data_IF_690706595336
#
_entry.id   IF_690706595336
#
_cell.length_a   1.000
_cell.length_b   1.000
_cell.length_c   1.000
_cell.angle_alpha   90.00
_cell.angle_beta   90.00
_cell.angle_gamma   90.00
#
_symmetry.space_group_name_H-M   'P 1'
#
loop_
_entity.id
_entity.type
_entity.pdbx_description
1 polymer ?
#
# COMPACT_ATOMS: atom_id res chain seq x y z
N UNK A 1 1.20 43.50 -20.94
CA UNK A 1 0.67 41.62 -20.80
C UNK A 1 1.95 40.99 -20.93
N UNK A 2 2.20 40.57 -19.89
CA UNK A 2 3.06 39.34 -19.61
C UNK A 2 2.70 37.86 -20.94
N UNK A 3 4.00 37.50 -21.50
CA UNK A 3 3.96 36.72 -22.81
C UNK A 3 3.07 35.35 -21.68
N UNK A 4 2.32 34.83 -22.68
CA UNK A 4 1.72 33.20 -21.71
C UNK A 4 2.71 32.36 -21.88
N UNK A 5 3.45 32.46 -20.48
CA UNK A 5 4.52 31.58 -20.82
C UNK A 5 4.07 30.03 -21.28
N UNK A 6 4.48 29.44 -22.64
CA UNK A 6 4.00 27.74 -22.92
C UNK A 6 3.98 27.03 -22.43
N UNK A 7 3.03 25.47 -22.47
CA UNK A 7 3.23 24.37 -21.64
C UNK A 7 5.06 23.97 -21.97
N UNK A 8 5.88 24.68 -22.67
CA UNK A 8 7.56 24.00 -22.43
C UNK A 8 8.32 24.55 -21.82
N UNK A 9 7.84 25.81 -21.19
CA UNK A 9 8.55 26.81 -20.29
C UNK A 9 8.18 26.15 -18.67
N UNK A 10 6.53 25.58 -18.61
CA UNK A 10 6.55 25.15 -16.85
C UNK A 10 7.54 23.82 -17.09
N UNK A 11 7.70 23.08 -18.51
CA UNK A 11 8.01 21.81 -17.74
C UNK A 11 9.74 21.84 -17.90
N UNK A 12 10.41 22.81 -18.49
CA UNK A 12 11.84 23.06 -18.52
C UNK A 12 12.30 23.12 -16.72
N UNK A 13 11.32 24.47 -16.65
CA UNK A 13 11.27 25.06 -15.63
C UNK A 13 11.08 24.21 -14.10
N UNK A 14 10.54 22.98 -14.47
CA UNK A 14 10.29 21.86 -13.24
C UNK A 14 11.44 20.87 -13.24
N UNK A 15 12.31 20.80 -14.17
CA UNK A 15 13.32 20.14 -14.39
C UNK A 15 14.85 20.76 -13.31
N UNK A 16 14.42 22.43 -13.29
CA UNK A 16 15.74 23.12 -12.70
C UNK A 16 15.77 23.18 -11.33
N UNK A 17 13.92 23.59 -11.18
CA UNK A 17 13.41 23.27 -9.71
C UNK A 17 13.66 22.22 -9.13
N UNK A 18 13.78 21.35 -9.60
CA UNK A 18 13.89 19.87 -9.26
C UNK A 18 15.32 19.79 -8.65
N UNK A 19 16.14 19.75 -9.17
CA UNK A 19 17.90 20.02 -9.36
C UNK A 19 18.01 21.03 -7.84
N UNK A 20 17.38 22.07 -7.64
CA UNK A 20 17.61 23.31 -7.11
C UNK A 20 17.16 21.86 -5.65
N UNK A 21 15.96 22.01 -5.43
CA UNK A 21 15.42 21.19 -4.25
C UNK A 21 16.74 20.08 -3.75
N UNK A 22 16.90 19.18 -4.55
CA UNK A 22 18.00 18.59 -4.15
C UNK A 22 19.61 19.40 -3.46
N UNK A 23 19.95 20.31 -4.28
CA UNK A 23 20.42 21.13 -4.11
C UNK A 23 20.95 21.58 -2.62
N UNK A 24 19.34 22.13 -2.33
CA UNK A 24 18.99 23.26 -1.22
C UNK A 24 18.81 22.17 0.19
N UNK A 25 18.13 21.40 0.22
CA UNK A 25 18.01 20.37 0.75
C UNK A 25 18.87 19.34 0.95
N UNK A 26 20.22 18.99 0.38
CA UNK A 26 20.64 17.74 0.46
C UNK A 26 19.78 16.50 0.97
N UNK A 27 19.15 16.22 -0.47
CA UNK A 27 18.58 15.15 -0.10
C UNK A 27 19.39 13.88 -0.68
N UNK A 28 19.29 13.11 0.03
CA UNK A 28 19.87 11.67 0.00
C UNK A 28 19.31 10.44 -0.64
N UNK A 29 18.27 10.66 -0.78
CA UNK A 29 17.32 9.35 -1.57
C UNK A 29 15.86 9.99 -2.67
N UNK A 30 15.38 10.10 -3.37
CA UNK A 30 14.33 10.12 -4.33
C UNK A 30 13.71 9.27 -4.82
N UNK A 31 12.50 8.65 -4.38
CA UNK A 31 11.89 7.95 -5.66
C UNK A 31 11.22 8.73 -6.59
N UNK A 32 10.74 8.08 -7.89
CA UNK A 32 9.74 9.06 -8.70
C UNK A 32 9.32 8.42 -9.76
N UNK A 33 7.91 8.75 -10.00
CA UNK A 33 7.09 7.49 -11.35
C UNK A 33 7.96 7.85 -12.48
N UNK A 34 7.87 6.66 -13.27
CA UNK A 34 8.25 6.56 -14.81
C UNK A 34 8.31 7.69 -15.68
N UNK A 35 7.20 7.99 -15.36
CA UNK A 35 6.91 9.57 -16.59
C UNK A 35 8.36 10.62 -16.12
N UNK A 36 8.84 10.50 -15.10
CA UNK A 36 10.20 11.90 -14.26
C UNK A 36 11.29 11.31 -14.54
N UNK A 37 11.34 9.98 -15.47
CA UNK A 37 12.65 9.59 -15.75
C UNK A 37 13.49 10.84 -16.56
N UNK A 38 13.47 10.88 -17.70
CA UNK A 38 14.09 12.10 -18.08
C UNK A 38 14.56 12.99 -17.51
N UNK A 39 13.05 13.91 -16.51
CA UNK A 39 13.84 15.11 -15.63
C UNK A 39 14.62 15.09 -14.77
N UNK A 40 14.48 13.47 -14.10
CA UNK A 40 15.46 12.92 -13.32
C UNK A 40 17.16 13.16 -13.73
N UNK A 41 17.42 12.26 -15.10
CA UNK A 41 18.60 12.36 -15.49
C UNK A 41 18.93 14.05 -15.75
N UNK A 42 18.10 14.70 -16.13
CA UNK A 42 18.34 15.81 -16.23
C UNK A 42 18.84 16.95 -14.87
N UNK A 43 18.29 16.48 -14.39
CA UNK A 43 18.40 16.88 -12.55
C UNK A 43 19.28 16.71 -12.13
N UNK A 44 19.80 15.20 -12.60
CA UNK A 44 21.22 14.83 -12.25
C UNK A 44 22.35 15.40 -12.78
N UNK A 45 22.38 15.78 -14.13
CA UNK A 45 23.29 16.68 -14.65
C UNK A 45 23.32 18.14 -14.15
N UNK A 46 22.75 18.63 -13.65
CA UNK A 46 22.06 19.81 -13.27
C UNK A 46 22.63 19.98 -11.69
N UNK A 47 22.61 19.28 -10.87
CA UNK A 47 23.04 18.72 -10.19
C UNK A 47 24.57 18.71 -9.26
N UNK A 48 24.97 18.40 -10.28
CA UNK A 48 26.45 17.89 -10.63
C UNK A 48 27.11 18.73 -10.79
N UNK A 49 27.07 19.79 -12.16
CA UNK A 49 26.89 20.63 -12.99
C UNK A 49 27.35 21.78 -11.35
N UNK A 50 26.54 22.01 -10.28
CA UNK A 50 25.99 23.16 -8.74
C UNK A 50 27.33 22.36 -8.03
N UNK A 51 28.64 21.40 -8.20
CA UNK A 51 29.44 20.48 -7.28
C UNK A 51 28.92 19.73 -6.47
N UNK A 52 27.56 19.52 -6.55
CA UNK A 52 27.21 18.38 -5.52
C UNK A 52 26.93 16.99 -6.02
N UNK A 53 26.65 15.98 -5.19
CA UNK A 53 26.21 14.77 -5.75
C UNK A 53 24.60 14.61 -5.65
N UNK A 54 24.31 13.90 -6.72
CA UNK A 54 22.70 13.39 -6.57
C UNK A 54 22.15 12.21 -5.42
N UNK A 55 21.19 12.41 -5.63
CA UNK A 55 20.24 11.73 -4.86
C UNK A 55 20.47 10.45 -5.03
N UNK A 56 20.88 9.14 -4.44
CA UNK A 56 20.45 7.75 -4.69
C UNK A 56 18.92 7.66 -4.73
N UNK A 57 18.23 6.49 -5.80
CA UNK A 57 17.05 6.30 -5.93
C UNK A 57 16.35 5.68 -7.00
N UNK A 58 15.56 5.45 -7.02
CA UNK A 58 14.83 4.87 -8.45
C UNK A 58 13.29 4.58 -8.57
N UNK A 59 13.01 5.08 -10.50
CA UNK A 59 11.67 4.77 -10.85
C UNK A 59 10.76 3.59 -10.67
N UNK A 60 9.69 3.78 -9.87
CA UNK A 60 8.66 3.22 -9.96
C UNK A 60 7.78 3.35 -11.07
N UNK A 61 6.99 2.30 -11.18
CA UNK A 61 5.97 1.79 -11.99
C UNK A 61 4.40 2.06 -11.82
N UNK A 62 3.76 2.30 -12.78
CA UNK A 62 2.57 3.72 -12.61
C UNK A 62 1.20 1.95 -12.15
N UNK A 63 0.41 2.89 -11.09
CA UNK A 63 -0.78 1.62 -10.67
C UNK A 63 -1.45 1.87 -11.48
N UNK A 64 -2.32 0.60 -11.67
CA UNK A 64 -3.61 0.14 -13.15
C UNK A 64 -4.26 0.22 -12.27
N UNK A 65 -5.66 0.61 -12.99
CA UNK A 65 -7.07 0.13 -12.38
C UNK A 65 -7.19 -1.87 -12.97
N UNK A 66 -8.57 -1.44 -12.42
CA UNK A 66 -8.64 -3.38 -13.16
C UNK A 66 -8.86 -3.60 -14.56
N UNK A 67 -8.82 -2.88 -15.26
CA UNK A 67 -9.12 -3.00 -16.65
C UNK A 67 -7.35 -2.89 -17.37
N UNK A 68 -6.58 -2.60 -16.56
CA UNK A 68 -5.26 -2.74 -16.52
C UNK A 68 -4.79 -0.80 -17.23
N UNK A 69 -5.66 -0.03 -17.22
CA UNK A 69 -5.62 1.11 -17.79
C UNK A 69 -4.96 2.17 -16.54
N UNK A 70 -4.39 2.94 -16.57
CA UNK A 70 -3.30 4.02 -16.03
C UNK A 70 -4.79 4.56 -14.87
N UNK A 71 -4.31 4.53 -13.37
CA UNK A 71 -5.53 5.17 -12.50
C UNK A 71 -4.81 7.18 -13.05
N UNK A 72 -6.22 7.46 -12.92
CA UNK A 72 -6.01 9.09 -13.15
C UNK A 72 -7.20 9.11 -11.76
N UNK A 73 -6.63 10.66 -11.71
CA UNK A 73 -7.63 11.24 -10.28
C UNK A 73 -9.06 11.71 -11.26
N UNK A 74 -8.86 12.47 -12.15
CA UNK A 74 -10.25 12.56 -12.75
C UNK A 74 -10.84 11.21 -13.58
N UNK A 75 -10.60 10.78 -13.56
CA UNK A 75 -11.64 8.97 -13.97
C UNK A 75 -12.01 8.23 -12.46
N UNK A 76 -11.13 8.80 -11.71
CA UNK A 76 -11.76 8.12 -9.87
C UNK A 76 -11.75 6.75 -9.98
N UNK A 77 -11.01 5.72 -10.97
CA UNK A 77 -10.79 5.00 -11.31
C UNK A 77 -10.21 3.79 -10.47
N UNK A 78 -9.46 4.60 -9.44
CA UNK A 78 -8.56 3.79 -8.07
C UNK A 78 -9.13 3.61 -7.24
N UNK A 79 -8.93 2.85 -6.33
CA UNK A 79 -8.58 3.06 -4.88
C UNK A 79 -7.79 3.92 -4.09
N UNK A 80 -8.17 4.94 -3.10
CA UNK A 80 -7.92 5.91 -2.46
C UNK A 80 -7.58 5.19 -1.17
N UNK A 81 -6.22 5.90 -0.90
CA UNK A 81 -5.31 5.68 0.95
C UNK A 81 -6.56 5.77 1.68
N UNK A 82 -8.17 6.61 1.42
CA UNK A 82 -9.04 7.08 2.67
C UNK A 82 -9.81 5.96 2.14
N UNK A 83 -10.18 4.90 1.13
CA UNK A 83 -10.67 3.73 0.66
C UNK A 83 -10.44 2.91 1.01
N UNK A 84 -9.09 2.30 1.02
CA UNK A 84 -8.22 1.51 1.82
C UNK A 84 -8.40 1.13 2.98
N UNK A 85 -7.81 2.00 3.69
CA UNK A 85 -8.05 2.34 5.30
C UNK A 85 -9.57 1.52 5.77
N UNK A 86 -10.76 2.00 5.10
CA UNK A 86 -11.61 1.57 5.64
C UNK A 86 -12.03 0.13 5.86
N UNK A 87 -11.02 -0.82 5.10
CA UNK A 87 -11.22 -2.02 4.61
C UNK A 87 -9.48 -2.76 4.92
N UNK A 88 -8.93 -2.02 5.42
CA UNK A 88 -7.50 -2.93 6.05
C UNK A 88 -6.36 -1.59 6.29
N UNK A 89 -5.32 -2.30 7.41
CA UNK A 89 -4.51 -1.37 7.72
C UNK A 89 -3.72 -0.54 6.86
N UNK A 90 -3.16 0.29 7.81
CA UNK A 90 -1.77 1.22 6.96
C UNK A 90 -0.50 0.07 6.60
N UNK A 91 -0.40 -0.83 7.05
CA UNK A 91 0.68 -1.60 7.24
C UNK A 91 0.32 -2.65 6.11
N UNK A 92 -0.65 -3.31 5.72
CA UNK A 92 -0.47 -3.97 4.45
C UNK A 92 -0.71 -3.06 3.18
N UNK A 93 -1.34 -1.52 3.19
CA UNK A 93 -1.14 -0.70 1.99
C UNK A 93 0.51 -0.23 2.03
N UNK A 94 1.22 0.03 2.73
CA UNK A 94 2.51 -0.29 2.80
C UNK A 94 3.37 -1.27 2.51
N UNK A 95 2.88 -2.60 2.80
CA UNK A 95 3.74 -3.40 2.15
C UNK A 95 3.31 -3.51 0.87
N UNK A 96 1.98 -3.55 0.53
CA UNK A 96 1.17 -3.48 -0.96
C UNK A 96 2.13 -2.70 -2.04
N UNK A 97 1.91 -1.19 -1.47
CA UNK A 97 2.81 -0.39 -2.60
C UNK A 97 4.47 -0.47 -2.40
N UNK A 98 5.63 -0.97 -1.54
CA UNK A 98 6.67 -1.11 -1.72
C UNK A 98 7.04 -2.66 -2.46
N UNK A 99 6.11 -3.14 -2.44
CA UNK A 99 6.72 -4.68 -2.87
C UNK A 99 6.77 -4.85 -4.58
N UNK A 100 7.81 -4.56 -4.68
CA UNK A 100 7.95 -4.99 -6.25
C UNK A 100 8.13 -3.58 -6.97
N UNK A 101 7.83 -2.30 -6.70
CA UNK A 101 7.84 -1.12 -6.85
C UNK A 101 8.14 -0.94 -8.38
N UNK A 102 8.95 -1.67 -9.12
CA UNK A 102 9.76 -1.56 -10.50
C UNK A 102 8.45 -2.47 -11.24
N UNK A 103 7.82 -2.74 -10.78
CA UNK A 103 6.34 -3.83 -11.84
C UNK A 103 5.21 -2.84 -11.27
N UNK A 104 4.59 -2.77 -12.49
CA UNK A 104 3.29 -2.22 -12.67
C UNK A 104 2.06 -2.75 -12.11
N UNK A 105 1.49 -2.09 -10.60
CA UNK A 105 0.38 -3.20 -10.07
C UNK A 105 -0.91 -2.90 -10.20
N UNK A 106 -1.91 -3.49 -10.51
CA UNK A 106 -3.40 -2.85 -10.44
C UNK A 106 -3.66 -2.82 -8.71
N UNK A 107 -4.16 -1.49 -8.74
CA UNK A 107 -4.77 -1.00 -7.50
C UNK A 107 -6.56 -0.56 -7.81
N UNK A 108 -7.29 -2.09 -7.07
CA UNK A 108 -8.88 -1.78 -7.62
C UNK A 108 -8.99 -2.66 -6.12
N UNK A 109 -10.52 -2.11 -5.57
CA UNK A 109 -11.22 -2.66 -4.25
C UNK A 109 -10.68 -4.23 -3.96
N UNK A 110 -11.21 -5.16 -5.10
CA UNK A 110 -10.65 -6.60 -4.63
C UNK A 110 -9.27 -7.02 -4.77
N UNK A 111 -8.45 -6.18 -4.95
CA UNK A 111 -7.23 -7.03 -4.10
C UNK A 111 -6.77 -6.14 -3.25
N UNK A 112 -7.35 -5.60 -2.20
CA UNK A 112 -7.49 -4.99 -1.01
C UNK A 112 -7.26 -7.05 0.09
N UNK A 113 -8.12 -7.32 0.15
CA UNK A 113 -8.23 -8.56 0.67
C UNK A 113 -6.71 -9.94 -0.09
N UNK A 114 -6.17 -10.19 -0.91
CA UNK A 114 -5.76 -9.97 -1.00
C UNK A 114 -3.76 -10.15 -0.99
N UNK A 115 -3.81 -8.46 -0.65
CA UNK A 115 -2.83 -7.44 -0.14
C UNK A 115 -2.96 -7.60 1.18
N UNK A 116 -4.41 -7.84 1.98
CA UNK A 116 -4.02 -8.41 3.51
C UNK A 116 -3.51 -9.48 3.74
N UNK A 117 -4.22 -10.80 2.71
CA UNK A 117 -3.55 -11.97 3.01
C UNK A 117 -1.95 -12.05 3.07
N UNK A 118 -1.30 -11.59 1.32
CA UNK A 118 -0.03 -11.74 1.59
C UNK A 118 0.86 -11.15 2.87
N UNK A 119 0.14 -9.77 3.71
CA UNK A 119 0.92 -8.88 4.84
C UNK A 119 0.56 -10.42 5.83
N UNK A 120 -0.30 -10.88 5.69
CA UNK A 120 -0.08 -11.93 6.93
C UNK A 120 0.37 -12.89 6.93
N UNK A 121 0.66 -13.09 5.12
CA UNK A 121 2.06 -14.82 5.03
C UNK A 121 3.45 -14.35 5.43
N UNK A 122 3.34 -12.94 4.85
CA UNK A 122 4.92 -12.33 5.84
C UNK A 122 4.98 -12.47 6.86
N UNK A 123 4.04 -12.08 7.93
CA UNK A 123 3.96 -12.06 9.38
C UNK A 123 4.63 -13.50 9.79
N UNK A 124 3.71 -14.41 9.33
CA UNK A 124 3.57 -16.14 9.34
C UNK A 124 4.95 -16.34 9.23
N UNK A 125 6.17 -16.11 7.97
CA UNK A 125 6.94 -16.37 7.25
C UNK A 125 8.04 -15.89 8.23
N UNK A 126 8.13 -15.01 8.83
CA UNK A 126 8.72 -13.96 9.71
C UNK A 126 9.39 -15.03 10.93
N UNK A 127 8.16 -15.56 11.38
CA UNK A 127 8.81 -16.20 12.73
C UNK A 127 9.60 -17.94 12.40
N UNK A 128 9.79 -17.84 11.24
CA UNK A 128 10.96 -19.23 10.89
C UNK A 128 12.05 -18.52 9.90
N UNK A 129 12.46 -17.89 10.00
CA UNK A 129 13.48 -16.79 9.10
C UNK A 129 14.49 -16.39 9.95
N UNK A 130 15.90 -16.88 9.35
CA UNK A 130 17.12 -16.44 10.52
C UNK A 130 16.99 -15.08 10.53
N UNK A 131 18.18 -14.72 11.28
CA UNK A 131 18.27 -12.82 11.26
C UNK A 131 18.41 -12.25 9.98
N UNK A 132 19.38 -12.92 9.28
CA UNK A 132 19.75 -12.57 7.59
C UNK A 132 18.43 -12.54 7.21
N UNK A 133 17.54 -13.55 6.39
CA UNK A 133 16.58 -13.67 5.95
C UNK A 133 15.20 -12.78 6.25
N UNK A 134 15.39 -12.45 7.45
CA UNK A 134 13.96 -11.86 8.20
C UNK A 134 14.27 -9.82 7.68
N UNK A 135 15.47 -9.57 7.02
CA UNK A 135 16.16 -8.02 6.51
C UNK A 135 15.33 -8.36 5.34
N UNK A 136 15.34 -9.15 4.12
CA UNK A 136 14.88 -9.84 3.27
C UNK A 136 13.11 -9.40 3.23
N UNK A 137 12.60 -9.52 4.01
CA UNK A 137 11.25 -9.94 4.75
C UNK A 137 10.75 -8.60 4.64
N UNK A 138 10.12 -7.86 3.47
CA UNK A 138 9.09 -6.71 3.48
C UNK A 138 8.85 -5.97 4.84
N UNK A 139 7.70 -7.39 6.10
CA UNK A 139 6.93 -6.71 6.77
C UNK A 139 8.06 -6.30 8.02
N UNK A 140 9.59 -7.12 8.31
CA UNK A 140 10.49 -6.64 8.75
C UNK A 140 10.83 -4.52 8.44
N UNK A 141 10.86 -4.05 7.42
CA UNK A 141 10.78 -3.10 7.11
C UNK A 141 9.24 -2.18 7.43
N UNK A 142 8.55 -2.33 7.10
CA UNK A 142 7.03 -1.79 7.37
C UNK A 142 6.78 -1.64 9.06
N UNK A 143 7.42 -2.97 9.62
CA UNK A 143 7.09 -2.68 11.46
C UNK A 143 8.80 -1.91 11.57
N UNK A 144 9.18 -1.40 11.21
CA UNK A 144 10.69 -1.16 12.12
C UNK A 144 11.62 -1.97 12.79
N UNK A 145 11.46 -3.73 12.26
CA UNK A 145 11.79 -4.33 12.98
C UNK A 145 10.75 -5.09 14.26
N UNK A 146 10.04 -4.31 14.62
CA UNK A 146 9.05 -4.39 15.50
C UNK A 146 7.83 -5.66 14.92
N UNK A 147 7.66 -6.31 14.44
CA UNK A 147 6.80 -7.65 13.82
C UNK A 147 6.56 -8.04 15.23
N UNK A 148 4.80 -8.16 14.72
CA UNK A 148 3.94 -8.63 15.39
C UNK A 148 4.17 -10.34 15.52
N UNK A 149 4.15 -10.95 16.71
CA UNK A 149 3.91 -12.07 17.21
C UNK A 149 2.39 -12.94 17.16
N UNK A 150 1.72 -12.33 16.48
CA UNK A 150 0.31 -12.84 16.02
C UNK A 150 0.43 -13.90 15.24
N UNK A 151 -0.42 -15.40 15.32
CA UNK A 151 -0.15 -16.32 14.40
C UNK A 151 -2.05 -16.35 13.62
N UNK A 152 -1.36 -16.43 12.23
CA UNK A 152 -2.53 -16.63 11.25
C UNK A 152 -3.97 -17.56 11.62
N UNK A 153 -4.63 -17.07 11.74
CA UNK A 153 -5.92 -17.59 12.05
C UNK A 153 -6.32 -18.12 11.26
N UNK A 154 -6.71 -17.35 10.30
CA UNK A 154 -7.26 -17.28 8.76
C UNK A 154 -7.18 -16.61 7.73
N UNK A 155 -7.03 -16.43 6.48
CA UNK A 155 -6.70 -15.96 5.76
C UNK A 155 -8.24 -14.44 5.56
N UNK A 156 -7.87 -13.55 5.27
CA UNK A 156 -8.84 -11.98 5.49
C UNK A 156 -9.78 -12.60 4.38
N UNK A 157 -9.43 -13.09 3.09
CA UNK A 157 -10.15 -13.68 2.58
C UNK A 157 -11.60 -14.43 2.47
N UNK A 158 -10.98 -15.33 3.53
CA UNK A 158 -12.01 -16.61 3.88
C UNK A 158 -12.88 -15.51 5.37
N UNK A 159 -12.51 -15.08 5.81
CA UNK A 159 -13.11 -14.21 7.44
C UNK A 159 -13.96 -13.29 6.10
N UNK A 160 -13.98 -12.69 5.32
CA UNK A 160 -14.91 -12.15 4.56
C UNK A 160 -15.72 -12.94 3.72
N UNK A 161 -15.66 -14.45 3.68
CA UNK A 161 -16.74 -15.31 2.77
C UNK A 161 -17.65 -15.75 4.42
N UNK A 162 -16.93 -15.66 5.50
CA UNK A 162 -17.28 -15.95 6.58
C UNK A 162 -18.47 -14.94 7.24
N UNK A 163 -18.20 -13.88 6.78
CA UNK A 163 -19.25 -12.52 6.82
C UNK A 163 -20.11 -12.48 6.43
N UNK A 164 -19.89 -13.01 5.05
CA UNK A 164 -21.22 -12.70 3.89
C UNK A 164 -21.95 -14.50 4.48
N UNK A 165 -21.64 -15.12 4.43
CA UNK A 165 -22.42 -16.90 4.38
C UNK A 165 -23.24 -16.64 6.13
N UNK A 166 -22.73 -15.94 7.42
CA UNK A 166 -22.98 -16.30 8.58
C UNK A 166 -23.92 -14.80 8.82
N UNK A 167 -24.30 -13.66 7.84
CA UNK A 167 -24.93 -12.76 7.90
C UNK A 167 -25.10 -11.80 9.56
N UNK A 168 -23.47 -12.21 9.72
CA UNK A 168 -22.80 -11.03 11.15
C UNK A 168 -22.63 -9.88 11.02
N UNK A 169 -23.77 -9.38 11.95
CA UNK A 169 -23.59 -7.75 11.71
C UNK A 169 -22.98 -7.09 12.78
N UNK A 170 -22.33 -8.17 13.67
CA UNK A 170 -21.29 -7.07 14.47
C UNK A 170 -20.04 -8.34 15.50
N UNK A 171 -19.32 -7.89 15.63
CA UNK A 171 -17.82 -8.00 16.13
C UNK A 171 -17.85 -9.56 17.00
N UNK A 172 -18.68 -9.35 18.02
CA UNK A 172 -18.96 -10.65 18.65
C UNK A 172 -19.54 -11.71 18.28
N UNK A 173 -20.82 -11.57 17.27
CA UNK A 173 -21.17 -12.84 16.76
C UNK A 173 -20.29 -13.60 15.75
N UNK A 174 -18.97 -12.50 15.37
CA UNK A 174 -18.16 -13.14 14.50
C UNK A 174 -17.33 -13.63 14.89
N UNK A 175 -16.80 -13.42 16.24
CA UNK A 175 -15.56 -13.76 17.03
C UNK A 175 -16.17 -15.59 17.37
N UNK A 176 -17.25 -15.86 17.26
CA UNK A 176 -18.25 -16.91 17.88
C UNK A 176 -17.79 -17.31 17.34
N UNK A 177 -18.07 -17.52 15.89
CA UNK A 177 -18.11 -18.70 14.34
C UNK A 177 -16.81 -18.71 14.25
N UNK A 178 -15.53 -17.60 14.57
CA UNK A 178 -14.43 -17.89 14.79
C UNK A 178 -14.17 -18.73 15.64
N UNK A 179 -14.07 -18.89 17.04
CA UNK A 179 -14.44 -19.63 17.85
C UNK A 179 -14.13 -21.20 17.53
N UNK A 180 -15.37 -21.21 16.94
CA UNK A 180 -16.14 -22.55 16.91
C UNK A 180 -14.61 -23.10 15.56
N UNK A 181 -14.61 -22.30 14.91
CA UNK A 181 -13.77 -22.64 13.98
C UNK A 181 -11.80 -22.95 14.20
N UNK A 182 -11.46 -22.29 15.35
CA UNK A 182 -10.31 -22.62 15.59
C UNK A 182 -10.64 -22.68 17.34
N UNK A 183 -10.23 -23.56 17.58
CA UNK A 183 -10.66 -24.17 19.41
C UNK A 183 -9.62 -23.24 20.13
N UNK A 184 -9.75 -23.12 21.49
CA UNK A 184 -8.96 -22.58 22.60
C UNK A 184 -8.44 -20.96 22.17
N UNK A 185 -8.55 -19.94 21.01
CA UNK A 185 -8.68 -19.45 20.88
C UNK A 185 -8.86 -18.07 22.19
N UNK A 186 -7.86 -17.01 22.66
CA UNK A 186 -8.29 -15.81 23.07
C UNK A 186 -7.97 -14.84 22.37
N UNK A 187 -9.25 -14.18 22.52
CA UNK A 187 -9.47 -12.98 21.52
C UNK A 187 -8.37 -11.84 21.91
N UNK A 188 -7.68 -11.40 23.56
CA UNK A 188 -6.85 -10.71 23.72
C UNK A 188 -5.80 -10.59 22.61
N UNK A 189 -5.52 -12.05 22.75
CA UNK A 189 -3.98 -12.49 22.26
C UNK A 189 -4.04 -12.57 20.41
N UNK A 190 -5.21 -11.77 19.66
CA UNK A 190 -4.99 -11.82 18.02
C UNK A 190 -5.53 -9.91 17.75
N UNK A 191 -4.65 -8.95 18.27
CA UNK A 191 -4.90 -7.72 18.19
C UNK A 191 -5.23 -7.48 16.85
N UNK A 192 -4.44 -8.21 15.83
CA UNK A 192 -4.47 -7.51 14.28
C UNK A 192 -5.53 -8.34 14.11
N UNK A 193 -6.15 -9.49 14.23
CA UNK A 193 -6.92 -10.74 13.66
C UNK A 193 -8.65 -9.92 14.23
N UNK A 194 -8.83 -8.89 15.55
CA UNK A 194 -9.71 -8.23 16.01
C UNK A 194 -10.07 -7.09 15.54
N UNK A 195 -9.08 -6.53 14.63
CA UNK A 195 -9.23 -5.44 13.45
C UNK A 195 -9.59 -6.03 12.30
N UNK A 196 -8.91 -7.35 11.86
CA UNK A 196 -9.52 -7.72 10.38
C UNK A 196 -10.85 -8.02 10.42
N UNK A 197 -11.80 -8.23 12.33
CA UNK A 197 -13.01 -8.69 11.85
C UNK A 197 -13.78 -7.04 11.81
N UNK A 198 -13.33 -6.15 12.47
CA UNK A 198 -14.04 -4.80 11.90
C UNK A 198 -13.94 -4.53 10.91
N UNK A 199 -12.93 -5.01 10.18
CA UNK A 199 -12.78 -4.28 8.70
C UNK A 199 -13.50 -5.28 8.05
N UNK A 200 -13.46 -6.06 8.06
CA UNK A 200 -14.31 -7.23 7.32
C UNK A 200 -16.35 -7.01 7.63
N UNK A 201 -16.60 -6.60 8.26
CA UNK A 201 -17.70 -6.24 8.98
C UNK A 201 -18.04 -5.20 8.05
N UNK A 202 -16.99 -3.80 8.32
CA UNK A 202 -17.11 -3.01 7.63
C UNK A 202 -17.63 -3.25 6.02
N UNK A 203 -16.27 -3.64 5.25
CA UNK A 203 -16.85 -3.95 4.01
C UNK A 203 -17.77 -4.86 3.42
N UNK A 204 -18.50 -5.38 4.41
CA UNK A 204 -20.17 -6.02 3.88
C UNK A 204 -21.08 -4.66 3.71
N UNK A 205 -20.64 -3.99 4.38
CA UNK A 205 -21.60 -3.20 4.77
C UNK A 205 -22.19 -2.47 3.96
N UNK A 206 -20.50 -2.21 3.06
CA UNK A 206 -20.06 -0.95 1.92
C UNK A 206 -20.53 -2.00 0.38
N UNK A 207 -20.38 -3.12 0.30
CA UNK A 207 -20.48 -3.57 -1.00
C UNK A 207 -21.80 -4.28 -1.17
N UNK A 208 -22.67 -4.90 0.00
CA UNK A 208 -23.80 -5.71 -0.08
C UNK A 208 -24.95 -4.47 -0.88
N UNK A 209 -25.82 -4.61 -1.77
CA UNK A 209 -26.51 -3.54 -2.31
C UNK A 209 -27.56 -3.30 -1.58
N UNK A 210 -28.00 -2.61 -1.16
CA UNK A 210 -29.39 -1.64 0.09
C UNK A 210 -30.31 -2.61 -0.29
N UNK A 211 -31.04 -2.60 0.39
CA UNK A 211 -32.17 -3.57 0.74
C UNK A 211 -33.83 -2.39 0.09
N UNK A 212 -33.31 -1.12 -0.64
CA UNK A 212 -33.75 -0.28 -1.34
C UNK A 212 -33.92 0.58 -2.46
N UNK A 213 -33.64 -0.66 -3.67
CA UNK A 213 -33.46 -0.20 -5.24
C UNK A 213 -34.00 -1.54 -5.60
#
# INVERSE_FOLDING_TARGET
RSPSRGLGDVYKRQKVDWAMRWYALDVDFEMYGKDLIESAILSTKIVKLLGKKNPSGFAYELFLDEKGEKISKSKGNGVTIEEWLKYASPESLSLFMFQNPKRAKKLYKEIVPKAVDEYLDCIEKSKNQSNKEILLNPVWHVHNGNIPDEKKIMSYSMLLNLVETSNANSKDVLWKFVERYAKEINKKDYPIFDKLIEYSITCLLYTSPSPRD
#
